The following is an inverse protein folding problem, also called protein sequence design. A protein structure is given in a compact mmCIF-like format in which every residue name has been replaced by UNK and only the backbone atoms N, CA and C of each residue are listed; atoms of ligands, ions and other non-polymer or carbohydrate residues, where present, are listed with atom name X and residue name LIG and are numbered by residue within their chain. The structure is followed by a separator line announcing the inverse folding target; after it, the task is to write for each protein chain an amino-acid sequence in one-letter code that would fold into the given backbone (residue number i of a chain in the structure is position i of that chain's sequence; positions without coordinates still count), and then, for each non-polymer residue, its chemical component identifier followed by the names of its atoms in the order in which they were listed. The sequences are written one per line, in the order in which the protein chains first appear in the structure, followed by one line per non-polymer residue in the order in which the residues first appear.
data_IF_430107987136
#
_entry.id   IF_430107987136
#
_cell.length_a   1.000
_cell.length_b   1.000
_cell.length_c   1.000
_cell.angle_alpha   90.00
_cell.angle_beta   90.00
_cell.angle_gamma   90.00
#
_symmetry.space_group_name_H-M   'P 1'
#
loop_
_entity.id
_entity.type
_entity.pdbx_description
1 polymer ?
#
# COMPACT_ATOMS: atom_id res chain seq x y z
N UNK A 1 -27.21 20.84 11.25
CA UNK A 1 -25.57 20.71 10.78
C UNK A 1 -24.75 19.04 10.75
N UNK A 2 -24.43 18.28 9.28
CA UNK A 2 -24.48 17.14 9.45
C UNK A 2 -23.11 16.86 9.87
N UNK A 3 -22.41 16.05 11.15
CA UNK A 3 -21.49 15.44 11.70
C UNK A 3 -21.27 14.11 11.07
N UNK A 4 -22.06 13.70 10.43
CA UNK A 4 -21.95 12.42 9.88
C UNK A 4 -21.36 12.03 8.46
N UNK A 5 -21.07 12.78 7.83
CA UNK A 5 -20.10 12.19 6.43
C UNK A 5 -18.54 11.89 6.42
N UNK A 6 -17.86 12.37 7.41
CA UNK A 6 -16.34 12.40 8.07
C UNK A 6 -16.23 11.15 8.74
N UNK A 7 -17.38 10.52 9.88
CA UNK A 7 -17.35 9.40 10.41
C UNK A 7 -17.26 8.36 9.09
N UNK A 8 -18.35 8.29 8.11
CA UNK A 8 -18.95 7.47 7.14
C UNK A 8 -17.67 6.89 6.21
N UNK A 9 -16.28 7.93 6.07
CA UNK A 9 -15.56 7.62 5.17
C UNK A 9 -14.59 7.21 5.81
N UNK A 10 -14.61 7.05 7.20
CA UNK A 10 -13.25 6.92 8.00
C UNK A 10 -13.59 5.39 8.30
N UNK A 11 -15.19 4.89 8.79
CA UNK A 11 -15.71 3.50 8.98
C UNK A 11 -15.52 2.68 7.95
N UNK A 12 -15.53 3.16 6.80
CA UNK A 12 -15.29 1.74 5.73
C UNK A 12 -14.03 1.47 5.20
N UNK A 13 -13.21 2.45 5.26
CA UNK A 13 -11.69 2.47 5.30
C UNK A 13 -11.54 1.41 6.30
N UNK A 14 -11.56 1.71 7.31
CA UNK A 14 -11.26 0.83 8.64
C UNK A 14 -12.21 -0.94 8.39
N UNK A 15 -13.01 -0.82 7.63
CA UNK A 15 -14.04 -2.40 7.02
C UNK A 15 -13.03 -2.83 6.40
N UNK A 16 -12.70 -2.21 4.81
CA UNK A 16 -11.15 -2.73 4.25
C UNK A 16 -10.13 -3.71 5.22
N UNK A 17 -9.49 -2.82 5.82
CA UNK A 17 -8.01 -2.99 6.60
C UNK A 17 -8.85 -4.17 7.61
N UNK A 18 -9.58 -3.85 8.31
CA UNK A 18 -10.06 -5.96 8.77
C UNK A 18 -10.12 -6.56 8.24
N UNK A 19 -11.14 -6.61 6.97
CA UNK A 19 -11.06 -7.39 5.74
C UNK A 19 -9.95 -8.23 6.11
N UNK A 20 -8.69 -7.39 5.32
CA UNK A 20 -7.64 -8.16 4.57
C UNK A 20 -7.11 -8.15 6.04
N UNK A 21 -6.89 -7.84 7.28
CA UNK A 21 -5.95 -8.90 8.36
C UNK A 21 -6.99 -10.10 8.67
N UNK A 22 -8.21 -10.05 8.73
CA UNK A 22 -8.69 -11.08 9.25
C UNK A 22 -8.50 -12.15 7.81
N UNK A 23 -8.32 -11.76 6.60
CA UNK A 23 -8.29 -12.90 5.71
C UNK A 23 -6.56 -13.15 5.62
N UNK A 24 -5.20 -12.51 6.44
CA UNK A 24 -4.49 -12.98 6.47
C UNK A 24 -4.23 -14.05 7.90
N UNK A 25 -5.34 -13.40 8.88
CA UNK A 25 -5.22 -14.36 9.70
C UNK A 25 -6.28 -15.79 9.98
N UNK A 26 -6.58 -16.31 8.55
CA UNK A 26 -7.83 -17.22 8.36
C UNK A 26 -9.03 -17.08 9.09
N UNK A 27 -9.30 -16.17 9.32
CA UNK A 27 -10.65 -16.09 10.38
C UNK A 27 -11.73 -15.32 9.27
N UNK A 28 -12.71 -16.18 9.23
CA UNK A 28 -14.01 -16.07 8.69
C UNK A 28 -15.16 -14.78 9.14
N UNK A 29 -15.23 -14.61 10.49
CA UNK A 29 -15.91 -14.21 11.21
C UNK A 29 -15.32 -12.59 11.07
N UNK A 30 -16.40 -11.66 10.32
CA UNK A 30 -16.12 -10.03 10.04
C UNK A 30 -16.42 -9.22 11.25
N UNK A 31 -17.16 -9.63 12.85
CA UNK A 31 -18.28 -9.11 13.23
C UNK A 31 -17.76 -8.10 14.66
N UNK A 32 -17.12 -8.85 15.37
CA UNK A 32 -16.52 -8.08 16.82
C UNK A 32 -15.17 -7.77 16.85
N UNK A 33 -14.90 -7.10 17.67
CA UNK A 33 -13.62 -6.70 18.18
C UNK A 33 -13.06 -7.64 19.42
N UNK A 34 -13.48 -8.62 19.37
CA UNK A 34 -13.28 -9.42 20.75
C UNK A 34 -11.55 -9.82 21.08
N UNK A 35 -11.66 -9.83 22.46
CA UNK A 35 -10.08 -9.94 23.07
C UNK A 35 -9.06 -11.18 22.40
N UNK A 36 -10.52 -12.49 21.67
CA UNK A 36 -9.43 -13.44 20.88
C UNK A 36 -8.96 -13.25 19.44
N UNK A 37 -9.57 -12.25 18.59
CA UNK A 37 -9.08 -11.56 17.85
C UNK A 37 -8.01 -11.03 17.83
N UNK A 38 -8.27 -9.62 19.11
CA UNK A 38 -6.87 -9.10 19.48
C UNK A 38 -5.91 -9.98 19.50
N UNK A 39 -6.12 -11.62 19.94
CA UNK A 39 -4.86 -12.01 20.45
C UNK A 39 -4.39 -12.91 19.26
N UNK A 40 -5.33 -13.43 18.04
CA UNK A 40 -4.79 -13.77 17.30
C UNK A 40 -3.87 -12.77 15.87
N UNK A 41 -4.06 -11.25 16.07
CA UNK A 41 -3.65 -10.09 15.38
C UNK A 41 -2.36 -10.23 15.72
N UNK A 42 -1.93 -9.74 17.52
CA UNK A 42 -0.92 -10.04 17.96
C UNK A 42 0.10 -11.06 17.55
N UNK A 43 -0.46 -12.44 17.43
CA UNK A 43 0.19 -13.90 16.65
C UNK A 43 0.56 -13.61 15.54
N UNK A 44 -0.35 -13.18 14.61
CA UNK A 44 0.06 -12.52 12.88
C UNK A 44 0.96 -11.55 12.70
N UNK A 45 0.88 -10.63 13.19
CA UNK A 45 1.47 -9.16 13.01
C UNK A 45 2.44 -8.90 14.12
N UNK A 46 3.40 -8.20 13.59
CA UNK A 46 4.62 -7.66 14.02
C UNK A 46 4.21 -6.10 14.51
N UNK A 47 3.27 -5.63 13.77
CA UNK A 47 2.67 -4.30 13.80
C UNK A 47 1.45 -4.08 13.36
N UNK A 48 0.94 -3.77 14.03
CA UNK A 48 -0.57 -2.92 13.81
C UNK A 48 -0.65 -1.80 13.05
N UNK A 49 -0.22 -0.65 12.76
CA UNK A 49 -0.29 0.38 12.11
C UNK A 49 -0.47 1.16 12.86
N UNK A 50 -0.72 2.80 12.07
CA UNK A 50 -1.28 3.71 13.23
C UNK A 50 -1.66 4.38 11.93
N UNK A 51 -2.86 5.55 12.16
CA UNK A 51 -3.70 6.42 11.14
C UNK A 51 -3.10 7.71 10.23
N UNK A 52 -1.41 7.72 10.81
CA UNK A 52 -0.85 9.25 9.85
C UNK A 52 0.43 8.11 9.16
N UNK A 53 0.80 7.19 9.15
CA UNK A 53 2.21 6.69 8.22
C UNK A 53 1.78 5.54 8.19
N UNK A 54 2.72 4.74 7.04
CA UNK A 54 2.73 3.65 6.42
C UNK A 54 3.91 2.93 7.26
N UNK A 55 3.39 1.62 7.53
CA UNK A 55 2.40 0.51 6.50
C UNK A 55 1.19 0.55 7.42
N UNK A 56 0.14 -0.34 6.78
CA UNK A 56 -1.01 -0.56 8.03
C UNK A 56 -0.67 -1.31 9.28
N UNK A 57 0.13 -2.39 8.66
CA UNK A 57 0.39 -3.33 9.28
C UNK A 57 1.73 -4.09 8.86
N UNK A 58 2.52 -5.38 9.55
CA UNK A 58 3.33 -6.00 8.86
C UNK A 58 3.49 -7.57 9.42
N UNK A 59 2.90 -8.11 8.74
CA UNK A 59 2.77 -9.71 9.11
C UNK A 59 4.28 -10.19 9.96
N UNK A 60 4.03 -10.76 10.62
CA UNK A 60 5.17 -11.54 11.23
C UNK A 60 6.38 -12.18 10.77
N UNK A 61 7.56 -11.39 10.44
CA UNK A 61 8.55 -12.15 9.83
C UNK A 61 8.28 -12.17 8.41
N UNK A 62 6.77 -11.42 7.59
CA UNK A 62 6.98 -11.22 6.16
C UNK A 62 6.77 -9.99 6.12
N UNK A 63 5.92 -9.75 4.73
CA UNK A 63 5.94 -8.56 4.09
C UNK A 63 4.79 -7.60 4.96
N UNK A 64 5.22 -6.12 4.73
CA UNK A 64 4.41 -4.86 5.07
C UNK A 64 3.41 -5.07 4.24
N UNK A 65 1.58 -4.55 4.44
CA UNK A 65 1.01 -4.45 4.01
C UNK A 65 0.32 -2.79 4.20
N UNK A 66 0.18 -2.39 2.95
CA UNK A 66 -0.49 -1.21 2.96
C UNK A 66 -1.76 -1.07 2.49
N UNK A 67 -2.89 -0.70 2.97
CA UNK A 67 -4.46 -1.16 2.64
C UNK A 67 -4.81 0.42 1.75
N UNK A 68 -5.26 0.06 0.87
CA UNK A 68 -6.23 1.37 -0.24
C UNK A 68 -7.54 1.61 -0.68
N UNK A 69 -8.53 2.38 0.00
CA UNK A 69 -9.65 1.77 -0.62
C UNK A 69 -10.44 2.76 -1.59
N UNK A 70 -10.89 2.31 -2.40
CA UNK A 70 -11.35 3.46 -3.37
C UNK A 70 -12.63 3.13 -3.72
N UNK A 71 -13.96 4.24 -3.64
CA UNK A 71 -14.89 4.30 -3.68
C UNK A 71 -15.43 4.03 -5.07
N UNK A 72 -15.28 3.11 -5.88
CA UNK A 72 -15.37 2.96 -7.18
C UNK A 72 -16.03 1.29 -7.48
N UNK A 73 -16.61 0.96 -8.53
CA UNK A 73 -16.79 -0.36 -9.12
C UNK A 73 -15.78 -0.53 -9.42
N UNK A 74 -14.56 -0.06 -10.20
CA UNK A 74 -13.40 -0.34 -11.13
C UNK A 74 -12.89 0.82 -10.80
N UNK A 75 -11.16 0.56 -11.03
CA UNK A 75 -10.21 1.85 -11.63
C UNK A 75 -10.14 2.83 -10.35
N UNK A 76 -9.39 3.86 -10.57
CA UNK A 76 -9.54 5.13 -9.70
C UNK A 76 -8.26 5.73 -9.50
N UNK A 77 -7.97 6.74 -8.74
CA UNK A 77 -6.73 7.18 -8.77
C UNK A 77 -6.33 6.60 -7.22
N UNK A 78 -4.88 7.03 -6.16
CA UNK A 78 -4.82 6.11 -5.04
C UNK A 78 -4.15 6.85 -5.04
N UNK A 79 -4.09 7.68 -3.73
CA UNK A 79 -3.53 8.76 -3.01
C UNK A 79 -2.34 8.12 -2.01
N UNK A 80 -1.49 8.41 -1.82
CA UNK A 80 -0.75 7.86 -1.12
C UNK A 80 0.36 8.85 0.00
N UNK A 81 -0.45 10.23 -0.01
CA UNK A 81 -0.51 11.52 1.08
C UNK A 81 1.14 11.62 0.12
N UNK A 82 2.20 12.08 1.79
CA UNK A 82 3.20 12.67 1.31
C UNK A 82 4.33 11.29 1.49
N UNK A 83 4.11 10.11 1.67
CA UNK A 83 4.58 9.05 0.98
C UNK A 83 4.94 8.73 -0.09
N UNK A 84 5.74 8.96 -0.73
CA UNK A 84 5.74 7.85 -2.25
C UNK A 84 5.70 6.83 -2.42
N UNK A 85 5.67 6.89 -3.16
CA UNK A 85 5.18 4.99 -3.93
C UNK A 85 6.55 4.08 -3.38
N UNK A 86 6.07 2.94 -3.23
CA UNK A 86 7.68 1.93 -2.32
C UNK A 86 7.41 0.29 -2.98
N UNK A 87 8.80 0.18 -3.48
CA UNK A 87 9.07 -1.46 -4.51
C UNK A 87 9.22 -2.03 -2.69
N UNK A 88 9.75 -1.47 -1.77
CA UNK A 88 9.99 -2.08 -0.48
C UNK A 88 10.01 -1.21 0.49
N UNK A 89 9.88 -1.56 1.89
CA UNK A 89 9.56 -0.76 2.63
C UNK A 89 11.22 -0.67 3.49
N UNK A 90 11.73 0.32 3.98
CA UNK A 90 13.19 0.15 4.39
C UNK A 90 12.80 0.57 6.11
N UNK A 91 13.76 0.13 7.35
CA UNK A 91 13.93 0.68 8.66
C UNK A 91 14.16 1.92 8.34
N UNK A 92 14.77 2.30 7.54
CA UNK A 92 15.46 3.88 7.38
C UNK A 92 14.64 4.83 6.89
N UNK A 93 12.85 4.51 6.56
CA UNK A 93 12.21 5.38 6.11
C UNK A 93 12.28 6.48 6.95
N UNK A 94 11.62 7.72 6.41
CA UNK A 94 11.80 8.77 7.47
C UNK A 94 10.41 8.83 7.64
N UNK A 95 9.51 8.53 7.11
CA UNK A 95 7.79 8.34 7.27
C UNK A 95 7.59 7.11 8.30
N UNK A 96 8.24 6.15 8.44
CA UNK A 96 7.83 5.35 9.15
C UNK A 96 7.65 5.29 10.64
N UNK A 97 7.06 4.54 11.67
CA UNK A 97 7.94 4.99 13.44
C UNK A 97 8.65 4.16 13.90
N UNK A 98 9.18 4.67 14.83
CA UNK A 98 9.87 3.77 15.42
C UNK A 98 9.66 2.80 16.00
N UNK A 99 8.30 2.80 16.66
CA UNK A 99 7.84 1.34 16.06
C UNK A 99 7.38 0.36 15.92
N UNK A 100 7.42 0.66 14.25
CA UNK A 100 7.62 -0.13 13.23
C UNK A 100 8.83 -0.57 12.92
N UNK A 101 9.81 0.15 13.33
CA UNK A 101 11.10 -0.08 12.72
C UNK A 101 11.69 -1.02 13.99
N UNK A 102 11.34 -1.34 14.90
CA UNK A 102 11.38 -2.00 16.15
C UNK A 102 10.49 -3.35 16.58
N UNK A 103 9.54 -3.57 15.39
CA UNK A 103 8.90 -4.31 15.77
C UNK A 103 9.44 -6.00 15.85
N UNK A 104 10.01 -5.79 15.23
CA UNK A 104 10.26 -7.74 15.12
C UNK A 104 12.38 -7.18 15.99
N UNK A 105 12.60 -6.14 16.47
CA UNK A 105 13.64 -6.30 17.38
C UNK A 105 14.07 -7.43 18.01
N UNK A 106 12.93 -8.26 18.72
CA UNK A 106 13.30 -9.73 19.02
C UNK A 106 13.59 -11.28 18.23
N UNK A 107 13.74 -11.02 16.87
CA UNK A 107 14.34 -11.46 15.56
C UNK A 107 15.32 -11.35 15.50
N UNK A 108 16.29 -10.17 15.68
CA UNK A 108 17.09 -9.46 15.10
C UNK A 108 16.63 -7.96 14.31
N UNK A 109 15.35 -7.57 14.25
CA UNK A 109 15.13 -6.57 13.74
C UNK A 109 15.05 -6.66 12.19
N UNK A 110 14.79 -5.88 11.09
CA UNK A 110 14.81 -5.67 9.72
C UNK A 110 15.44 -4.47 9.12
N UNK A 111 15.77 -3.98 7.85
CA UNK A 111 16.44 -3.32 7.61
C UNK A 111 15.52 -3.32 6.37
N UNK A 112 15.26 -4.29 5.60
CA UNK A 112 13.87 -4.14 4.32
C UNK A 112 13.05 -5.46 4.20
N UNK A 113 11.97 -4.75 3.71
CA UNK A 113 10.53 -5.85 3.94
C UNK A 113 9.97 -5.37 2.53
N UNK A 114 9.10 -6.86 2.01
CA UNK A 114 8.72 -6.94 1.03
C UNK A 114 7.19 -5.99 1.19
N UNK A 115 6.37 -5.06 0.24
CA UNK A 115 5.39 -4.00 0.56
C UNK A 115 4.46 -4.81 -0.12
N UNK A 116 3.19 -5.04 0.03
CA UNK A 116 1.82 -5.23 -0.35
C UNK A 116 1.17 -4.20 -0.59
N UNK A 117 0.77 -3.90 -1.76
CA UNK A 117 -0.47 -2.74 -1.90
C UNK A 117 -1.63 -3.38 -1.46
N UNK A 118 -2.79 -3.44 -1.02
CA UNK A 118 -3.86 -4.08 -0.80
C UNK A 118 -4.81 -2.84 -1.48
N UNK A 119 -5.01 -2.93 -2.17
CA UNK A 119 -6.09 -1.92 -3.16
C UNK A 119 -7.49 -2.43 -3.11
N UNK A 120 -8.54 -1.91 -3.00
CA UNK A 120 -9.89 -2.50 -2.31
C UNK A 120 -10.79 -1.36 -3.52
N UNK A 121 -11.63 -1.71 -4.82
CA UNK A 121 -12.42 -1.08 -5.23
C UNK A 121 -14.10 -1.42 -4.33
N UNK A 122 -14.55 -0.46 -3.45
CA UNK A 122 -15.54 -0.91 -2.29
C UNK A 122 -16.65 0.28 -2.86
N UNK A 123 -17.94 0.07 -2.89
CA UNK A 123 -19.34 0.63 -2.85
C UNK A 123 -19.91 0.44 -2.08
N UNK A 124 -20.43 1.54 -0.97
CA UNK A 124 -21.14 1.06 0.29
C UNK A 124 -21.10 0.10 1.22
N UNK A 125 -21.63 -1.20 0.84
CA UNK A 125 -20.66 -2.30 1.35
C UNK A 125 -20.38 -3.66 0.33
N UNK A 126 -20.09 -3.37 -0.39
CA UNK A 126 -19.90 -4.56 -1.72
C UNK A 126 -18.44 -4.21 -1.85
N UNK A 127 -17.38 -5.19 -1.93
CA UNK A 127 -16.36 -5.22 -2.50
C UNK A 127 -16.95 -5.49 -4.15
N UNK A 128 -16.15 -5.10 -4.66
CA UNK A 128 -15.87 -5.20 -5.95
C UNK A 128 -15.07 -5.99 -6.58
N UNK A 129 -13.85 -5.69 -6.06
CA UNK A 129 -11.99 -6.02 -6.82
C UNK A 129 -11.25 -5.69 -5.59
N UNK A 130 -9.87 -6.76 -5.25
CA UNK A 130 -9.06 -6.68 -4.36
C UNK A 130 -7.76 -7.35 -5.23
N UNK A 131 -6.87 -6.42 -4.94
CA UNK A 131 -5.56 -6.27 -5.22
C UNK A 131 -4.73 -6.84 -4.37
N UNK A 132 -3.88 -7.29 -4.19
CA UNK A 132 -2.30 -7.61 -3.65
C UNK A 132 -1.26 -7.80 -4.03
N UNK A 133 -0.81 -6.94 -4.51
CA UNK A 133 0.17 -6.50 -5.67
C UNK A 133 1.65 -6.19 -4.75
N UNK A 134 2.07 -7.01 -4.93
CA UNK A 134 3.82 -6.44 -4.44
C UNK A 134 4.39 -5.67 -4.89
N UNK A 135 5.20 -4.55 -4.11
CA UNK A 135 5.80 -3.21 -4.40
C UNK A 135 6.80 -3.33 -5.64
N UNK A 136 7.71 -4.06 -5.75
CA UNK A 136 8.55 -3.97 -6.59
C UNK A 136 8.09 -4.57 -7.68
N UNK A 137 6.75 -5.15 -7.97
CA UNK A 137 6.06 -5.10 -9.35
C UNK A 137 5.47 -4.27 -10.05
N UNK A 138 5.11 -3.20 -8.99
CA UNK A 138 4.28 -1.99 -8.98
C UNK A 138 5.08 -0.14 -9.05
N UNK A 139 5.83 -0.49 -8.36
CA UNK A 139 6.46 1.02 -7.90
C UNK A 139 7.90 1.00 -8.52
N UNK A 140 8.70 1.97 -8.81
CA UNK A 140 10.18 2.00 -8.99
C UNK A 140 11.38 2.25 -7.60
N UNK A 141 12.29 2.19 -8.16
CA UNK A 141 13.47 2.19 -6.78
C UNK A 141 13.10 3.11 -6.19
N UNK A 142 13.49 3.77 -4.37
CA UNK A 142 13.25 4.44 -4.09
C UNK A 142 14.14 5.64 -4.26
N UNK A 143 15.27 5.88 -4.79
CA UNK A 143 15.91 6.66 -5.24
C UNK A 143 15.25 7.67 -6.76
N UNK A 144 14.62 7.03 -7.68
CA UNK A 144 13.22 7.67 -8.68
C UNK A 144 12.81 8.72 -8.16
N UNK A 145 11.47 8.65 -6.80
CA UNK A 145 11.40 9.54 -6.06
C UNK A 145 12.06 10.99 -5.29
N UNK A 146 12.77 9.82 -4.47
CA UNK A 146 13.59 10.83 -3.98
C UNK A 146 14.17 11.75 -4.30
N UNK A 147 14.85 11.66 -5.80
CA UNK A 147 15.74 13.02 -6.31
C UNK A 147 14.51 13.41 -6.74
N UNK A 148 13.05 13.70 -7.10
CA UNK A 148 12.43 14.58 -7.68
C UNK A 148 11.91 15.61 -6.40
N UNK A 149 12.18 14.36 -5.18
CA UNK A 149 11.79 15.27 -3.66
C UNK A 149 12.90 16.48 -3.68
N UNK A 150 14.65 15.90 -3.59
CA UNK A 150 15.19 16.89 -3.09
C UNK A 150 15.44 18.00 -4.52
N UNK A 151 14.82 17.46 -5.86
CA UNK A 151 15.19 18.46 -6.53
C UNK A 151 13.90 19.93 -6.01
N UNK A 152 12.89 19.43 -5.73
CA UNK A 152 11.93 20.35 -5.86
C UNK A 152 12.70 21.53 -3.89
N UNK A 153 12.96 20.68 -2.95
CA UNK A 153 13.75 21.13 -1.97
C UNK A 153 14.57 22.45 -2.45
N UNK A 154 15.69 22.21 -3.36
CA UNK A 154 16.48 22.67 -3.70
C UNK A 154 15.86 23.78 -4.13
N UNK A 155 15.06 23.47 -5.19
CA UNK A 155 14.22 24.97 -5.82
C UNK A 155 13.60 25.47 -5.23
N UNK A 156 13.17 25.26 -4.14
CA UNK A 156 12.65 26.34 -3.26
C UNK A 156 13.52 26.72 -2.18
N UNK A 157 14.05 26.50 -1.63
CA UNK A 157 15.27 27.35 -1.21
C UNK A 157 16.17 28.33 -1.52
N UNK A 158 15.91 27.95 -3.26
CA UNK A 158 17.20 29.14 -3.71
C UNK A 158 15.90 30.37 -4.17
N UNK A 159 14.75 30.23 -3.58
CA UNK A 159 13.92 31.58 -3.90
C UNK A 159 14.23 32.72 -3.24
N UNK A 160 14.85 33.87 -3.36
CA UNK A 160 15.17 35.02 -2.63
C UNK A 160 14.10 35.51 -1.84
N UNK A 161 14.96 36.10 -0.98
CA UNK A 161 14.41 37.41 -0.10
C UNK A 161 13.65 36.28 0.91
N UNK A 162 13.57 35.00 1.03
CA UNK A 162 13.05 34.27 2.03
C UNK A 162 13.62 33.44 3.13
N UNK A 163 13.03 32.46 4.17
CA UNK A 163 13.98 31.94 4.54
C UNK A 163 13.21 30.23 4.81
N UNK A 164 14.17 29.43 4.17
CA UNK A 164 13.70 28.23 3.91
C UNK A 164 14.09 27.78 5.42
N UNK A 165 12.98 26.48 5.83
CA UNK A 165 13.11 25.38 6.88
C UNK A 165 12.94 24.24 6.48
N UNK A 166 13.57 23.36 7.01
CA UNK A 166 13.37 21.80 6.51
C UNK A 166 12.13 21.36 7.67
N UNK A 167 11.42 20.37 6.88
CA UNK A 167 10.40 19.91 7.51
C UNK A 167 10.56 18.22 7.01
N UNK A 168 9.82 17.41 8.17
CA UNK A 168 8.86 16.62 7.25
C UNK A 168 8.66 16.11 5.84
N UNK A 169 7.50 17.32 5.37
CA UNK A 169 7.56 17.86 4.22
C UNK A 169 8.19 18.60 3.46
N UNK A 170 7.56 18.78 2.08
CA UNK A 170 8.88 19.27 0.93
C UNK A 170 9.41 20.96 1.50
N UNK A 171 8.79 21.44 2.41
CA UNK A 171 9.26 22.62 2.94
C UNK A 171 8.54 23.57 3.64
N UNK A 172 9.12 24.79 4.29
CA UNK A 172 8.56 25.66 4.43
C UNK A 172 9.23 27.05 4.42
N UNK A 173 8.49 27.58 3.98
CA UNK A 173 8.86 29.22 3.53
C UNK A 173 8.50 30.04 4.49
N UNK A 174 9.45 31.05 4.76
CA UNK A 174 8.90 31.45 6.74
C UNK A 174 9.35 33.18 5.61
N UNK A 175 8.44 34.52 6.14
CA UNK A 175 8.88 35.24 6.23
C UNK A 175 9.02 36.19 4.64
N UNK A 176 7.13 35.36 3.93
CA UNK A 176 7.07 35.45 2.28
C UNK A 176 6.93 36.80 2.30
N UNK A 177 5.84 38.05 3.12
CA UNK A 177 6.31 39.43 3.00
C UNK A 177 7.04 39.99 4.10
N UNK A 178 6.58 41.35 3.75
CA UNK A 178 7.62 42.30 4.26
C UNK A 178 7.84 42.46 5.86
N UNK A 179 6.53 42.17 6.38
CA UNK A 179 6.63 42.39 8.13
C UNK A 179 7.00 41.07 8.39
N UNK A 180 6.75 39.74 7.40
CA UNK A 180 7.74 38.65 8.12
C UNK A 180 6.55 37.41 8.98
N UNK A 181 5.66 37.87 8.55
CA UNK A 181 3.98 37.06 9.76
C UNK A 181 3.28 36.28 8.58
N UNK A 182 3.68 36.35 7.42
CA UNK A 182 3.02 35.00 7.26
C UNK A 182 4.13 33.83 5.89
N UNK A 183 3.29 32.79 6.16
CA UNK A 183 4.61 31.44 5.67
C UNK A 183 3.86 30.18 4.83
N UNK A 184 4.29 29.90 3.88
CA UNK A 184 3.66 29.19 3.18
C UNK A 184 4.66 27.48 2.83
N UNK A 185 3.84 26.72 3.57
CA UNK A 185 3.84 25.36 3.64
C UNK A 185 3.38 24.38 2.54
N UNK A 186 4.53 24.13 2.05
CA UNK A 186 4.99 22.68 1.05
C UNK A 186 4.48 21.81 1.41
N UNK A 187 3.39 21.02 1.03
CA UNK A 187 3.47 19.73 0.93
C UNK A 187 3.35 18.65 -0.48
N UNK A 188 4.05 17.66 -0.77
CA UNK A 188 3.19 16.95 -1.72
C UNK A 188 2.47 15.68 -1.57
N UNK A 189 2.07 15.25 -2.88
CA UNK A 189 1.00 13.96 -2.43
C UNK A 189 1.26 13.17 -3.93
N UNK A 190 1.94 12.56 -3.34
CA UNK A 190 1.79 11.13 -3.94
C UNK A 190 1.12 10.36 -4.67
N UNK A 191 0.51 9.83 -5.51
CA UNK A 191 -0.31 9.59 -6.57
C UNK A 191 0.10 8.13 -6.91
N UNK A 192 -1.00 6.91 -7.06
CA UNK A 192 -0.24 6.07 -7.92
C UNK A 192 -1.71 5.19 -8.86
N UNK A 193 -1.22 5.19 -9.98
CA UNK A 193 -2.45 4.35 -10.85
C UNK A 193 -2.64 3.06 -10.31
N UNK A 194 -4.05 2.97 -10.55
CA UNK A 194 -4.82 1.84 -10.03
C UNK A 194 -4.49 -0.03 -10.50
N UNK A 195 -3.94 -0.61 -9.91
CA UNK A 195 -3.26 -1.98 -10.49
C UNK A 195 -4.40 -2.41 -11.65
N UNK A 196 -5.49 -2.52 -11.56
CA UNK A 196 -6.31 -2.64 -12.89
C UNK A 196 -6.37 -2.32 -14.13
N UNK A 197 -5.60 -0.41 -14.22
CA UNK A 197 -5.58 0.18 -15.11
C UNK A 197 -3.67 -0.36 -15.64
N UNK A 198 -3.00 -0.75 -14.83
CA UNK A 198 -1.88 -0.96 -15.02
C UNK A 198 -1.43 -2.45 -15.59
N UNK A 199 -2.23 -3.09 -15.19
CA UNK A 199 -1.53 -4.54 -15.52
C UNK A 199 -3.06 -5.06 -16.44
N UNK A 200 -4.23 -4.01 -17.08
CA UNK A 200 -4.92 -4.07 -17.47
C UNK A 200 -5.06 -5.03 -18.87
N UNK A 201 -3.91 -5.80 -19.28
CA UNK A 201 -3.43 -6.49 -20.58
C UNK A 201 -3.60 -7.41 -19.76
N UNK A 202 -3.46 -7.95 -18.89
CA UNK A 202 -3.61 -9.45 -18.00
C UNK A 202 -4.73 -9.53 -17.17
N UNK A 203 -5.85 -9.08 -17.76
CA UNK A 203 -7.05 -9.14 -17.27
C UNK A 203 -8.00 -9.82 -18.46
N UNK A 204 -9.19 -10.54 -17.66
CA UNK A 204 -10.07 -11.04 -18.40
C UNK A 204 -11.20 -10.07 -18.09
N UNK A 205 -12.23 -9.43 -18.84
CA UNK A 205 -13.22 -8.50 -18.95
C UNK A 205 -14.53 -9.25 -18.07
N UNK A 206 -14.67 -10.48 -18.11
CA UNK A 206 -16.03 -11.03 -17.11
C UNK A 206 -16.25 -10.38 -16.10
N UNK A 207 -17.81 -10.19 -15.93
CA UNK A 207 -18.69 -10.73 -15.19
C UNK A 207 -18.61 -10.03 -14.09
N UNK A 208 -19.85 -9.56 -13.29
CA UNK A 208 -20.51 -8.82 -12.27
C UNK A 208 -19.85 -9.28 -11.16
N UNK A 209 -18.90 -10.09 -10.76
CA UNK A 209 -18.45 -11.27 -9.42
C UNK A 209 -17.45 -9.95 -9.19
N UNK A 210 -17.26 -10.40 -7.65
CA UNK A 210 -16.03 -10.33 -6.98
C UNK A 210 -14.99 -10.55 -7.36
N UNK A 211 -13.59 -9.83 -7.92
CA UNK A 211 -12.93 -10.31 -7.88
C UNK A 211 -11.36 -9.72 -7.28
N UNK A 212 -10.95 -11.02 -7.13
CA UNK A 212 -9.24 -11.01 -6.46
C UNK A 212 -8.16 -11.15 -7.22
N UNK A 213 -7.29 -10.21 -7.30
CA UNK A 213 -5.71 -10.36 -8.18
C UNK A 213 -4.69 -10.75 -6.58
N UNK A 214 -3.35 -11.46 -7.13
CA UNK A 214 -2.28 -11.67 -6.52
C UNK A 214 -1.18 -11.29 -7.34
N UNK A 215 -0.72 -10.34 -7.36
CA UNK A 215 0.61 -10.27 -8.05
C UNK A 215 1.98 -9.97 -7.32
N UNK A 216 2.75 -10.73 -7.77
CA UNK A 216 4.02 -10.86 -6.97
C UNK A 216 4.84 -11.44 -7.85
N UNK A 217 6.66 -10.92 -8.10
CA UNK A 217 7.78 -11.57 -9.02
C UNK A 217 7.85 -12.71 -8.53
N UNK A 218 8.46 -13.99 -9.49
CA UNK A 218 8.20 -14.99 -9.82
C UNK A 218 9.31 -15.69 -8.93
N UNK A 219 10.73 -15.04 -8.22
CA UNK A 219 11.42 -14.67 -7.49
C UNK A 219 11.13 -14.99 -6.13
N UNK A 220 10.15 -13.78 -5.43
CA UNK A 220 9.59 -13.57 -4.45
C UNK A 220 8.77 -15.51 -4.31
N UNK A 221 7.78 -15.73 -5.19
CA UNK A 221 7.05 -16.47 -5.53
C UNK A 221 7.66 -18.04 -4.75
N UNK A 222 8.94 -18.39 -5.65
CA UNK A 222 9.52 -19.65 -5.25
C UNK A 222 10.09 -19.51 -3.83
N UNK A 223 10.38 -17.99 -2.95
CA UNK A 223 11.12 -18.03 -1.90
C UNK A 223 9.85 -18.41 -1.01
N UNK A 224 8.95 -18.41 -1.21
CA UNK A 224 7.34 -18.83 -0.22
C UNK A 224 7.84 -20.07 0.56
N UNK A 225 7.86 -20.09 2.01
CA UNK A 225 7.83 -21.38 2.65
C UNK A 225 6.94 -22.42 2.36
N UNK A 226 5.83 -21.77 2.08
CA UNK A 226 4.58 -22.74 2.20
C UNK A 226 3.43 -22.03 1.26
N UNK A 227 2.85 -22.82 0.05
CA UNK A 227 2.07 -22.72 -0.95
C UNK A 227 0.71 -23.47 -0.31
N UNK A 228 0.27 -22.92 -0.21
CA UNK A 228 -1.35 -23.51 0.12
C UNK A 228 -1.96 -24.62 -0.96
N UNK A 229 -2.29 -25.44 -1.32
CA UNK A 229 -3.35 -26.26 -1.83
C UNK A 229 -4.48 -25.96 -2.09
N UNK A 230 -4.11 -25.06 -3.65
CA UNK A 230 -5.47 -24.19 -4.24
C UNK A 230 -6.04 -25.32 -5.49
N UNK A 231 -5.80 -26.32 -5.52
CA UNK A 231 -5.96 -27.56 -6.28
C UNK A 231 -8.04 -27.35 -6.24
N UNK A 232 -8.68 -27.48 -5.58
CA UNK A 232 -9.42 -27.21 -5.52
C UNK A 232 -10.26 -26.16 -6.21
N UNK A 233 -10.00 -24.47 -6.00
CA UNK A 233 -10.07 -23.71 -6.49
C UNK A 233 -9.95 -23.66 -7.90
N UNK A 234 -8.99 -24.27 -8.41
CA UNK A 234 -8.52 -24.52 -9.86
C UNK A 234 -9.13 -25.30 -10.70
N UNK A 235 -9.81 -26.75 -10.27
CA UNK A 235 -10.94 -27.17 -10.70
C UNK A 235 -11.98 -26.74 -11.00
N UNK A 236 -12.66 -26.00 -10.03
CA UNK A 236 -13.90 -25.19 -9.84
C UNK A 236 -14.02 -24.43 -11.10
N UNK A 237 -12.89 -23.88 -11.60
CA UNK A 237 -12.63 -22.56 -12.08
C UNK A 237 -12.67 -21.19 -11.51
N UNK A 238 -12.73 -21.26 -9.97
CA UNK A 238 -12.63 -20.04 -9.47
C UNK A 238 -11.34 -19.43 -9.82
N UNK A 239 -10.73 -19.60 -9.30
CA UNK A 239 -9.01 -19.59 -9.34
C UNK A 239 -8.34 -20.16 -10.57
N UNK A 240 -7.52 -18.99 -10.84
CA UNK A 240 -6.16 -19.50 -12.14
C UNK A 240 -4.65 -18.92 -11.30
N UNK A 241 -4.28 -19.39 -12.18
CA UNK A 241 -2.32 -19.07 -11.63
C UNK A 241 -1.97 -18.93 -12.81
N UNK A 242 -1.09 -18.15 -13.38
CA UNK A 242 -0.64 -18.06 -14.54
C UNK A 242 0.91 -17.28 -13.99
N UNK A 243 1.68 -17.64 -14.77
CA UNK A 243 3.28 -16.87 -15.43
C UNK A 243 3.07 -15.84 -15.68
N UNK A 244 3.70 -15.03 -16.01
CA UNK A 244 3.49 -13.83 -17.11
C UNK A 244 4.52 -12.98 -16.73
N UNK A 245 5.20 -11.84 -17.80
CA UNK A 245 5.97 -11.19 -17.72
C UNK A 245 5.42 -10.16 -17.93
N UNK A 246 5.56 -8.99 -17.37
CA UNK A 246 5.04 -7.84 -16.92
C UNK A 246 6.35 -6.54 -17.17
N UNK A 247 5.93 -5.21 -17.88
CA UNK A 247 7.35 -4.30 -17.40
C UNK A 247 8.04 -3.91 -16.02
N UNK A 248 9.34 -4.05 -16.26
CA UNK A 248 10.24 -3.99 -14.93
C UNK A 248 9.52 -1.97 -14.75
N UNK A 249 9.66 -1.68 -13.29
CA UNK A 249 9.15 -0.63 -12.89
C UNK A 249 10.47 0.44 -12.75
N UNK A 250 11.58 -0.07 -12.90
CA UNK A 250 12.89 0.42 -13.32
C UNK A 250 13.06 0.93 -14.36
N UNK A 251 13.07 -0.57 -15.54
CA UNK A 251 13.22 -0.16 -16.65
C UNK A 251 12.27 -0.75 -17.87
N UNK A 252 11.31 0.31 -18.15
CA UNK A 252 10.06 -0.60 -18.71
C UNK A 252 10.45 -0.89 -20.24
N UNK A 253 11.67 -0.69 -20.52
CA UNK A 253 12.08 -1.95 -21.76
C UNK A 253 12.47 -3.43 -21.74
N UNK A 254 12.64 -3.56 -20.28
CA UNK A 254 12.65 -5.05 -19.92
C UNK A 254 11.90 -5.43 -19.23
N UNK A 255 11.32 -6.93 -19.29
CA UNK A 255 10.21 -7.24 -18.98
C UNK A 255 10.98 -8.31 -17.30
N UNK A 256 10.16 -8.74 -16.38
CA UNK A 256 10.28 -9.05 -15.27
C UNK A 256 9.89 -10.36 -15.49
N UNK A 257 9.51 -11.61 -14.74
CA UNK A 257 8.42 -13.10 -14.49
C UNK A 257 8.03 -12.27 -13.06
N UNK A 258 6.51 -12.62 -13.00
CA UNK A 258 5.59 -12.20 -12.36
C UNK A 258 4.32 -13.41 -12.41
N UNK A 259 4.00 -14.18 -11.26
CA UNK A 259 2.84 -14.81 -10.94
C UNK A 259 1.78 -13.96 -10.88
N UNK A 260 1.02 -14.14 -11.64
CA UNK A 260 -0.87 -13.68 -11.15
C UNK A 260 -1.54 -14.89 -10.77
N UNK A 261 -2.25 -14.56 -9.64
CA UNK A 261 -3.27 -15.27 -9.02
C UNK A 261 -4.62 -14.58 -9.77
N UNK A 262 -5.27 -15.12 -10.11
CA UNK A 262 -6.94 -13.91 -10.27
C UNK A 262 -8.22 -15.40 -9.70
N UNK A 263 -8.78 -14.59 -8.62
CA UNK A 263 -9.84 -15.29 -8.23
C UNK A 263 -10.87 -14.61 -8.85
N UNK A 264 -12.35 -15.45 -9.01
CA UNK A 264 -13.61 -14.81 -9.44
C UNK A 264 -14.61 -15.70 -8.55
N UNK A 265 -15.46 -14.88 -7.49
CA UNK A 265 -16.73 -15.57 -6.79
C UNK A 265 -17.87 -14.42 -7.02
#
# INVERSE_FOLDING_TARGET
IDHHSSNRINGVGDLLEFYVKDAFCGESSFLEKTNEKLSKYQQVFSYLGNSNNPPDFIIRRGAAVEVKKIEKVAGGSIALNSSFPKNYLYSSDSKIKQSCCECENEYGGWEKKDIIYAIGNVTDVKLHSLWLVYGDCYCADKESYERITETMKNGVNEIPGVQFSETKELGRINRVDPLGITYLRIRGMWGIEHPGNVFSNYLNTDSNNTKIYVLMRKSTYITLDKKPDLTQFINQNILTINEIQIPNPDNPAQNIDAILYRASF
#
